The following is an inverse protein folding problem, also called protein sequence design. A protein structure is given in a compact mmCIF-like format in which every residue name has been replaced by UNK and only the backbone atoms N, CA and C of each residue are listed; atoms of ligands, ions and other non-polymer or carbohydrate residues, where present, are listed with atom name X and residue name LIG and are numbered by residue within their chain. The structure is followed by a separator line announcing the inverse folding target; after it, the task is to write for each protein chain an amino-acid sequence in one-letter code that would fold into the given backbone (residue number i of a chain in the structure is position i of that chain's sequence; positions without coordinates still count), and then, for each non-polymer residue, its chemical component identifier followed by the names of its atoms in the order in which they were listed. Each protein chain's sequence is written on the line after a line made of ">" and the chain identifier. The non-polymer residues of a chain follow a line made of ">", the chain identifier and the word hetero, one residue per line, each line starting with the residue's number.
data_IF_799627153609
#
_entry.id   IF_799627153609
#
_cell.length_a   1.000
_cell.length_b   1.000
_cell.length_c   1.000
_cell.angle_alpha   90.00
_cell.angle_beta   90.00
_cell.angle_gamma   90.00
#
_symmetry.space_group_name_H-M   'P 1'
#
loop_
_entity.id
_entity.type
_entity.pdbx_description
1 polymer ?
#
# COMPACT_ATOMS: atom_id res chain seq x y z
N UNK A 1 27.95 54.78 6.35
CA UNK A 1 26.72 54.39 7.07
C UNK A 1 25.55 54.11 6.10
N UNK A 2 24.86 52.85 5.68
CA UNK A 2 25.50 51.87 5.75
C UNK A 2 25.66 50.85 4.55
N UNK A 3 26.55 49.90 3.97
CA UNK A 3 26.26 48.90 3.33
C UNK A 3 25.20 48.00 3.33
N UNK A 4 24.15 47.61 2.60
CA UNK A 4 22.68 46.74 2.47
C UNK A 4 23.43 45.42 1.49
N UNK A 5 24.63 44.62 1.84
CA UNK A 5 25.02 43.81 0.95
C UNK A 5 23.97 42.69 0.93
N UNK A 6 23.06 42.57 0.64
CA UNK A 6 21.82 41.61 0.33
C UNK A 6 22.29 40.21 -0.41
N UNK A 7 23.15 39.25 0.48
CA UNK A 7 23.86 38.36 0.07
C UNK A 7 22.34 37.06 0.26
N UNK A 8 21.50 37.09 -0.91
CA UNK A 8 20.36 35.82 -0.53
C UNK A 8 21.54 34.84 -0.71
N UNK A 9 21.95 34.14 0.21
CA UNK A 9 21.93 32.76 0.38
C UNK A 9 20.99 32.35 0.57
N UNK A 10 20.54 32.13 -0.93
CA UNK A 10 19.77 30.53 -1.30
C UNK A 10 20.52 29.23 -0.84
N UNK A 11 20.06 29.51 0.52
CA UNK A 11 19.90 28.19 1.99
C UNK A 11 19.14 27.38 0.85
N UNK A 12 19.75 26.46 -0.32
CA UNK A 12 19.03 25.19 -0.31
C UNK A 12 19.41 24.39 0.67
N UNK A 13 18.34 24.99 1.15
CA UNK A 13 18.02 23.86 2.42
C UNK A 13 17.58 22.53 1.41
N UNK A 14 18.40 21.70 1.63
CA UNK A 14 18.29 20.35 0.99
C UNK A 14 17.66 19.86 2.14
N UNK A 15 16.51 19.83 2.46
CA UNK A 15 15.86 19.16 3.27
C UNK A 15 16.19 17.84 3.26
N UNK A 16 16.53 17.10 4.06
CA UNK A 16 17.47 15.64 3.83
C UNK A 16 16.12 14.75 3.60
N UNK A 17 15.67 13.71 2.13
CA UNK A 17 15.23 13.04 2.22
C UNK A 17 13.51 12.45 2.62
N UNK A 18 12.97 13.14 1.78
CA UNK A 18 11.80 12.23 1.51
C UNK A 18 12.26 10.82 1.31
N UNK A 19 12.19 10.02 2.12
CA UNK A 19 12.63 8.67 2.06
C UNK A 19 11.93 7.88 1.56
N UNK A 20 12.13 7.98 -0.09
CA UNK A 20 11.71 7.56 -1.27
C UNK A 20 11.14 6.09 -0.71
N UNK A 21 9.31 6.19 -0.59
CA UNK A 21 8.82 5.11 -0.55
C UNK A 21 8.89 4.54 -1.85
N UNK A 22 9.70 3.16 -1.56
CA UNK A 22 9.49 2.17 -2.60
C UNK A 22 8.44 1.82 -3.03
N UNK A 23 8.34 1.63 -4.97
CA UNK A 23 7.01 1.72 -5.16
C UNK A 23 6.29 0.43 -5.00
N UNK A 24 5.11 0.17 -5.50
CA UNK A 24 4.23 -1.23 -5.12
C UNK A 24 3.47 -1.03 -4.06
N UNK A 25 2.08 -2.16 -3.93
CA UNK A 25 1.52 -2.66 -2.25
C UNK A 25 1.55 -3.10 -1.69
N UNK A 26 1.49 -2.48 -0.43
CA UNK A 26 1.62 -3.62 0.72
C UNK A 26 0.20 -5.20 0.87
N UNK A 27 0.54 -5.95 1.04
CA UNK A 27 -0.25 -7.22 0.88
C UNK A 27 -1.14 -6.81 2.55
N UNK A 28 -2.34 -7.02 2.76
CA UNK A 28 -2.50 -7.25 3.74
C UNK A 28 -2.99 -8.36 4.45
N UNK A 29 -1.84 -8.45 5.44
CA UNK A 29 -1.70 -10.05 5.77
C UNK A 29 -3.32 -10.47 6.43
N UNK A 30 -3.52 -12.05 6.02
CA UNK A 30 -5.02 -12.28 7.12
C UNK A 30 -4.17 -12.10 8.27
N UNK A 31 -5.53 -12.18 9.41
CA UNK A 31 -5.32 -12.29 10.81
C UNK A 31 -4.30 -12.84 11.09
N UNK A 32 -2.90 -12.62 12.67
CA UNK A 32 -2.60 -13.69 13.17
C UNK A 32 -1.81 -14.37 12.61
N UNK A 33 -0.03 -14.07 13.02
CA UNK A 33 1.08 -14.46 13.17
C UNK A 33 0.88 -14.71 14.26
N UNK A 34 0.52 -15.26 15.25
CA UNK A 34 1.49 -15.45 16.50
C UNK A 34 2.79 -16.19 16.51
N UNK A 35 4.00 -15.04 16.67
CA UNK A 35 5.08 -16.04 16.99
C UNK A 35 4.96 -16.76 17.87
N UNK A 36 5.85 -17.87 17.56
CA UNK A 36 6.41 -19.28 18.86
C UNK A 36 6.65 -19.02 20.24
N UNK A 37 6.87 -17.38 20.07
CA UNK A 37 7.98 -17.09 21.38
C UNK A 37 7.02 -15.76 22.09
N UNK A 38 5.99 -15.14 21.90
CA UNK A 38 4.88 -14.50 22.76
C UNK A 38 6.07 -13.00 23.03
N UNK A 39 7.08 -12.86 22.24
CA UNK A 39 7.62 -11.34 21.98
C UNK A 39 6.63 -10.76 21.26
N UNK A 40 5.91 -9.72 21.59
CA UNK A 40 5.59 -8.31 21.64
C UNK A 40 6.08 -7.66 20.51
N UNK A 41 7.00 -7.83 19.79
CA UNK A 41 7.54 -7.32 19.01
C UNK A 41 6.47 -6.61 17.63
N UNK A 42 5.78 -6.19 17.34
CA UNK A 42 5.40 -6.33 15.43
C UNK A 42 5.80 -4.64 14.88
N UNK A 43 7.42 -4.24 15.70
CA UNK A 43 7.64 -2.97 14.96
C UNK A 43 8.95 -4.30 14.42
N UNK A 44 9.11 -4.44 13.56
CA UNK A 44 10.39 -5.18 12.61
C UNK A 44 11.03 -3.80 11.40
N UNK A 45 10.57 -2.92 11.45
CA UNK A 45 10.69 -1.82 10.71
C UNK A 45 10.29 -0.54 10.87
N UNK A 46 10.72 0.83 10.28
CA UNK A 46 10.12 2.38 10.86
C UNK A 46 9.80 2.50 9.43
N UNK A 47 10.33 2.25 8.57
CA UNK A 47 11.34 2.83 6.54
C UNK A 47 11.30 2.23 6.10
N UNK A 48 11.07 2.01 5.09
CA UNK A 48 11.34 0.95 3.59
C UNK A 48 13.17 0.98 3.89
N UNK A 49 13.91 2.19 3.91
CA UNK A 49 15.33 2.15 4.50
C UNK A 49 15.89 0.87 5.72
N UNK A 50 14.87 0.43 6.28
CA UNK A 50 15.28 -0.12 7.51
C UNK A 50 14.71 -2.01 6.68
N UNK A 51 14.43 -2.20 5.86
CA UNK A 51 14.01 -3.55 5.00
C UNK A 51 14.94 -3.17 3.56
N UNK A 52 15.53 -5.03 3.95
CA UNK A 52 16.25 -5.62 2.84
C UNK A 52 15.81 -5.56 1.19
N UNK A 53 16.75 -4.70 0.28
CA UNK A 53 16.34 -4.54 -0.67
C UNK A 53 15.02 -5.28 -1.56
N UNK A 54 14.47 -4.15 -2.52
CA UNK A 54 12.97 -4.34 -2.96
C UNK A 54 12.02 -5.14 -1.58
N UNK A 55 11.98 -4.70 -0.46
CA UNK A 55 11.26 -5.27 0.67
C UNK A 55 10.28 -3.45 1.14
N UNK A 56 9.47 -3.32 1.44
CA UNK A 56 8.93 -2.63 1.57
C UNK A 56 8.32 -2.62 3.00
N UNK A 57 8.53 -1.38 3.77
CA UNK A 57 7.77 -1.46 5.58
C UNK A 57 6.40 -1.06 4.91
N UNK A 58 5.42 -2.26 6.02
CA UNK A 58 4.73 -2.16 5.60
C UNK A 58 3.61 -2.39 6.99
N UNK A 59 2.60 -1.11 7.18
CA UNK A 59 1.88 -1.28 8.74
C UNK A 59 0.82 -2.23 8.73
N UNK A 60 0.83 -3.13 9.21
CA UNK A 60 0.22 -4.10 9.93
C UNK A 60 -1.13 -3.61 11.03
N UNK A 61 -2.18 -4.64 10.95
CA UNK A 61 -2.80 -4.43 12.59
C UNK A 61 -2.18 -4.42 14.23
N UNK A 62 -0.61 -4.96 13.62
CA UNK A 62 -0.08 -5.58 14.79
C UNK A 62 1.08 -4.31 14.70
N UNK A 63 1.47 -4.01 13.84
CA UNK A 63 2.32 -3.19 13.42
C UNK A 63 3.47 -2.81 12.20
N UNK A 64 4.54 -2.57 12.12
CA UNK A 64 5.53 -2.33 10.94
C UNK A 64 6.43 -3.32 10.61
N UNK A 65 5.80 -3.81 9.52
CA UNK A 65 6.81 -5.36 8.76
C UNK A 65 7.27 -5.14 7.63
N UNK A 66 8.73 -5.52 7.07
CA UNK A 66 8.73 -6.02 5.94
C UNK A 66 8.39 -7.16 5.38
N UNK A 67 7.39 -6.30 3.72
CA UNK A 67 6.90 -6.97 3.37
C UNK A 67 7.54 -6.72 1.61
N UNK A 68 7.13 -8.01 0.83
CA UNK A 68 7.37 -7.61 -0.75
C UNK A 68 6.45 -7.25 -1.05
N UNK A 69 6.29 -6.01 -2.08
CA UNK A 69 4.67 -5.51 -2.70
C UNK A 69 4.73 -5.59 -3.53
N UNK A 70 3.11 -5.59 -3.38
CA UNK A 70 2.62 -6.33 -5.33
C UNK A 70 2.57 -5.32 -6.23
N UNK A 71 3.07 -4.80 -7.20
CA UNK A 71 3.11 -4.16 -8.22
C UNK A 71 2.20 -3.86 -8.65
N UNK A 72 1.58 -4.97 -9.06
CA UNK A 72 0.05 -4.80 -9.75
C UNK A 72 -1.52 -4.37 -8.74
N UNK A 73 -2.31 -3.50 -8.55
CA UNK A 73 -3.13 -3.33 -7.51
C UNK A 73 -4.13 -3.90 -8.26
N UNK A 74 -4.19 -4.96 -9.44
CA UNK A 74 -5.73 -5.71 -9.95
C UNK A 74 -5.38 -7.21 -9.19
N UNK A 75 -3.63 -7.61 -8.73
CA UNK A 75 -3.73 -9.09 -8.00
C UNK A 75 -3.59 -8.74 -6.49
N UNK A 76 -4.17 -7.62 -5.94
CA UNK A 76 -4.20 -7.20 -4.62
C UNK A 76 -5.59 -8.02 -4.36
N UNK A 77 -5.68 -8.73 -2.99
CA UNK A 77 -6.79 -9.55 -2.16
C UNK A 77 -7.81 -8.38 -2.26
N UNK A 78 -9.04 -8.45 -2.08
CA UNK A 78 -10.33 -8.06 -1.77
C UNK A 78 -9.68 -7.41 -0.54
N UNK A 79 -9.95 -6.45 -0.32
CA UNK A 79 -9.64 -5.79 1.28
C UNK A 79 -10.93 -5.00 2.24
N UNK A 80 -11.89 -6.07 2.93
CA UNK A 80 -12.71 -5.54 3.92
C UNK A 80 -12.53 -4.12 4.28
N UNK A 81 -11.20 -4.00 5.39
CA UNK A 81 -10.96 -3.08 6.40
C UNK A 81 -11.20 -3.44 7.84
N UNK A 82 -11.02 -2.54 8.58
CA UNK A 82 -11.47 -2.98 9.86
C UNK A 82 -13.03 -2.17 10.45
N UNK A 83 -13.34 -1.31 9.54
CA UNK A 83 -14.89 -0.52 10.06
C UNK A 83 -15.74 -1.66 9.23
N UNK A 84 -16.55 -1.02 10.10
CA UNK A 84 -17.99 -2.39 10.15
C UNK A 84 -19.45 -1.46 8.90
N UNK A 85 -19.09 -0.77 7.64
CA UNK A 85 -19.97 -0.30 6.84
C UNK A 85 -20.52 -1.34 6.15
N UNK A 86 -21.52 -1.53 5.28
CA UNK A 86 -21.86 -2.44 4.39
C UNK A 86 -21.88 -1.28 2.98
N UNK A 87 -20.83 -1.38 2.28
CA UNK A 87 -20.32 -0.64 1.59
C UNK A 87 -20.13 -1.59 -0.02
N UNK A 88 -21.45 -1.99 -0.96
CA UNK A 88 -21.11 -3.09 -2.04
C UNK A 88 -19.83 -2.57 -2.74
N UNK A 89 -19.05 -3.02 -3.03
CA UNK A 89 -17.97 -2.56 -3.84
C UNK A 89 -17.77 -3.94 -5.24
N UNK A 90 -16.62 -3.34 -6.06
CA UNK A 90 -15.89 -4.56 -7.32
C UNK A 90 -15.09 -4.66 -6.76
N UNK A 91 -14.01 -6.14 -6.88
CA UNK A 91 -12.70 -5.94 -6.95
C UNK A 91 -12.42 -6.75 -8.12
N UNK A 92 -10.90 -6.85 -8.66
CA UNK A 92 -10.70 -7.99 -9.51
C UNK A 92 -10.15 -8.81 -9.39
N UNK A 93 -10.50 -10.08 -9.28
CA UNK A 93 -10.47 -11.92 -9.08
C UNK A 93 -9.04 -11.81 -10.49
N UNK A 94 -7.96 -12.13 -10.06
CA UNK A 94 -6.86 -12.54 -10.64
C UNK A 94 -7.09 -13.91 -11.24
N UNK A 95 -7.79 -14.71 -10.32
CA UNK A 95 -7.95 -16.26 -10.73
C UNK A 95 -9.16 -16.18 -11.57
N UNK A 96 -9.97 -15.45 -11.01
CA UNK A 96 -11.15 -16.02 -12.23
C UNK A 96 -11.51 -15.08 -13.10
N UNK A 97 -10.25 -14.12 -13.18
CA UNK A 97 -9.82 -13.15 -14.56
C UNK A 97 -11.38 -12.13 -14.56
N UNK A 98 -12.08 -12.18 -13.18
CA UNK A 98 -13.36 -11.55 -13.28
C UNK A 98 -13.53 -10.53 -12.13
N UNK A 99 -14.30 -8.94 -12.39
CA UNK A 99 -14.68 -8.51 -11.49
C UNK A 99 -15.87 -8.81 -10.90
N UNK A 100 -15.63 -8.81 -9.36
CA UNK A 100 -16.62 -9.71 -8.90
C UNK A 100 -17.06 -8.60 -7.45
N UNK A 101 -18.21 -8.77 -6.83
CA UNK A 101 -18.92 -8.09 -5.59
C UNK A 101 -18.17 -8.55 -4.26
N UNK A 102 -17.64 -7.70 -3.58
CA UNK A 102 -17.67 -7.82 -2.09
C UNK A 102 -18.00 -6.13 -1.16
N UNK A 103 -17.96 -6.61 -0.11
CA UNK A 103 -18.97 -5.93 0.56
C UNK A 103 -17.18 -5.36 1.35
N UNK A 104 -17.22 -3.77 1.30
CA UNK A 104 -16.38 -2.97 1.79
C UNK A 104 -16.51 -2.14 3.14
N UNK A 105 -15.69 -2.49 4.28
CA UNK A 105 -15.95 -2.08 5.59
C UNK A 105 -15.98 -0.14 5.61
N UNK A 106 -15.97 0.34 4.69
CA UNK A 106 -15.63 1.67 4.76
C UNK A 106 -14.76 2.68 5.30
N UNK A 107 -13.21 2.19 5.24
CA UNK A 107 -12.13 2.65 5.93
C UNK A 107 -10.78 1.40 5.54
N UNK A 108 -9.88 2.05 5.25
CA UNK A 108 -8.93 1.37 4.83
C UNK A 108 -8.59 0.45 3.53
N UNK A 109 -8.14 -0.47 3.67
CA UNK A 109 -8.27 -1.70 2.73
C UNK A 109 -7.22 -0.92 1.18
N UNK A 110 -7.29 -1.67 0.21
CA UNK A 110 -6.81 -1.59 -0.84
C UNK A 110 -7.40 -0.31 -1.63
N UNK A 111 -6.49 -0.49 -2.95
CA UNK A 111 -6.82 -0.06 -4.48
C UNK A 111 -7.38 -0.92 -5.55
N UNK A 112 -7.34 -2.06 -5.27
CA UNK A 112 -8.67 -3.19 -5.61
C UNK A 112 -10.05 -3.13 -5.35
N UNK A 113 -10.27 -1.74 -5.80
CA UNK A 113 -11.61 -1.90 -4.96
C UNK A 113 -12.30 -0.68 -5.94
N UNK A 114 -13.45 -0.61 -6.61
CA UNK A 114 -14.26 0.53 -7.86
C UNK A 114 -15.56 0.07 -7.24
N UNK A 115 -16.41 1.26 -7.82
CA UNK A 115 -17.61 1.55 -6.69
C UNK A 115 -18.64 0.90 -8.23
N UNK A 116 -18.20 0.79 -9.30
CA UNK A 116 -18.61 -0.02 -10.56
C UNK A 116 -17.90 -1.54 -10.95
N UNK A 117 -18.42 -1.84 -11.61
CA UNK A 117 -18.06 -3.70 -12.79
C UNK A 117 -17.38 -2.41 -13.59
N UNK A 118 -17.79 -1.89 -14.48
CA UNK A 118 -17.08 -1.51 -15.56
C UNK A 118 -15.71 -0.86 -15.59
N UNK A 119 -15.69 -0.14 -14.09
CA UNK A 119 -14.60 0.78 -13.98
C UNK A 119 -13.18 -0.10 -13.77
N UNK A 120 -13.75 -1.35 -12.78
CA UNK A 120 -13.31 -2.76 -12.88
C UNK A 120 -12.55 -3.46 -13.91
N UNK A 121 -13.33 -3.42 -14.64
CA UNK A 121 -13.14 -3.90 -16.13
C UNK A 121 -12.15 -3.40 -16.47
N UNK A 122 -12.14 -1.88 -16.76
CA UNK A 122 -11.42 -1.19 -17.71
C UNK A 122 -9.82 -1.42 -16.70
N UNK A 123 -9.96 -1.29 -15.80
CA UNK A 123 -8.99 -1.29 -14.77
C UNK A 123 -8.14 -2.29 -14.89
N UNK A 124 -8.44 -3.28 -14.85
CA UNK A 124 -7.59 -4.90 -14.86
C UNK A 124 -8.46 -5.69 -15.72
N UNK A 125 -9.11 -5.76 -16.62
CA UNK A 125 -9.88 -6.36 -17.33
C UNK A 125 -9.10 -6.64 -18.82
N UNK A 126 -8.02 -5.76 -18.84
CA UNK A 126 -7.23 -5.93 -20.34
C UNK A 126 -6.21 -7.06 -20.89
N UNK A 127 -5.93 -6.80 -22.14
CA UNK A 127 -4.58 -8.02 -22.41
C UNK A 127 -3.15 -8.12 -21.66
N UNK A 128 -2.99 -7.51 -20.76
CA UNK A 128 -2.21 -7.54 -19.85
C UNK A 128 -2.34 -8.67 -18.65
N UNK A 129 -3.53 -9.07 -18.43
CA UNK A 129 -3.51 -9.82 -17.61
C UNK A 129 -3.69 -11.40 -18.38
N UNK A 130 -3.15 -11.58 -19.74
CA UNK A 130 -3.09 -13.03 -20.51
C UNK A 130 -1.86 -12.98 -21.00
N UNK A 131 -0.98 -12.49 -20.34
CA UNK A 131 0.25 -12.76 -21.03
C UNK A 131 1.23 -13.33 -19.21
N UNK A 132 0.65 -13.40 -18.46
CA UNK A 132 1.47 -14.03 -17.24
C UNK A 132 1.49 -15.61 -17.13
#
# INVERSE_FOLDING_TARGET
>A
MAFFLGLLVFSAVFLPSEAESRPGYCLELPWGHSTPSGRRSCEACRADADCPPKKKCCSSLCGDTCQTPESNLCKLPPAVGPCKARMPKFYYNWASKRCEQFIYGGCRGNLNRFDRREQCQRACGGPRDALA
#
